data_IF_975059554785
#
_entry.id   IF_975059554785
#
_cell.length_a   1.000
_cell.length_b   1.000
_cell.length_c   1.000
_cell.angle_alpha   90.00
_cell.angle_beta   90.00
_cell.angle_gamma   90.00
#
_symmetry.space_group_name_H-M   'P 1'
#
loop_
_entity.id
_entity.type
_entity.pdbx_description
1 polymer ?
#
# COMPACT_ATOMS: atom_id res chain seq x y z
N UNK A 1 0.57 -17.57 6.90
CA UNK A 1 0.38 -16.60 8.17
C UNK A 1 -0.46 -15.66 7.22
N UNK A 2 -1.63 -15.57 7.75
CA UNK A 2 -3.02 -15.15 6.69
C UNK A 2 -2.77 -13.24 7.61
N UNK A 3 -2.94 -12.28 6.74
CA UNK A 3 -3.29 -11.24 7.29
C UNK A 3 -3.92 -10.33 6.66
N UNK A 4 -4.50 -9.91 7.50
CA UNK A 4 -5.98 -8.71 6.82
C UNK A 4 -6.02 -7.43 7.32
N UNK A 5 -5.94 -6.88 5.89
CA UNK A 5 -5.76 -5.32 6.25
C UNK A 5 -7.10 -4.87 6.53
N UNK A 6 -6.87 -4.16 7.43
CA UNK A 6 -8.11 -3.21 8.24
C UNK A 6 -7.98 -1.71 8.17
N UNK A 7 -8.67 -0.80 7.46
CA UNK A 7 -8.87 0.56 7.21
C UNK A 7 -9.41 1.28 6.12
N UNK A 8 -8.89 2.23 5.60
CA UNK A 8 -9.24 3.02 4.53
C UNK A 8 -8.47 2.70 3.29
N UNK A 9 -8.98 2.93 2.02
CA UNK A 9 -7.90 3.22 1.11
C UNK A 9 -6.40 3.69 1.14
N UNK A 10 -5.19 3.41 0.30
CA UNK A 10 -4.00 3.79 0.36
C UNK A 10 -3.79 5.14 -0.21
N UNK A 11 -2.98 6.17 0.05
CA UNK A 11 -2.81 7.43 -0.95
C UNK A 11 -2.18 7.12 -2.95
N UNK A 12 -2.12 5.81 -3.19
CA UNK A 12 -2.26 5.43 -4.30
C UNK A 12 -0.85 5.48 -5.01
N UNK A 13 0.18 5.74 -4.39
CA UNK A 13 1.57 6.30 -4.73
C UNK A 13 2.07 4.42 -4.71
N UNK A 14 1.61 4.00 -5.54
CA UNK A 14 2.17 2.13 -5.90
C UNK A 14 2.92 1.98 -7.24
N UNK A 15 4.17 2.84 -7.15
CA UNK A 15 5.20 2.96 -7.85
C UNK A 15 6.74 3.48 -6.93
N UNK A 16 7.86 2.65 -7.77
CA UNK A 16 9.25 2.89 -7.65
C UNK A 16 9.62 4.30 -8.33
N UNK A 17 10.31 4.95 -7.74
CA UNK A 17 10.95 6.23 -7.96
C UNK A 17 12.39 6.17 -7.66
N UNK A 18 12.79 6.58 -9.09
CA UNK A 18 14.42 6.63 -9.18
C UNK A 18 14.36 8.59 -9.08
N UNK A 19 15.74 9.11 -7.71
CA UNK A 19 16.00 10.34 -8.10
C UNK A 19 17.05 10.99 -8.53
N UNK A 20 17.13 11.44 -9.47
CA UNK A 20 18.43 12.10 -10.41
C UNK A 20 18.57 13.33 -9.89
N UNK A 21 19.70 13.70 -9.47
CA UNK A 21 20.65 15.12 -9.12
C UNK A 21 20.64 15.93 -10.32
N UNK A 22 20.30 17.05 -10.90
CA UNK A 22 20.91 17.58 -11.75
C UNK A 22 21.56 18.62 -11.48
N UNK A 23 22.29 19.19 -12.57
CA UNK A 23 23.54 20.19 -12.67
C UNK A 23 23.02 21.38 -11.25
N UNK A 24 22.10 22.10 -11.76
CA UNK A 24 21.71 23.22 -10.68
C UNK A 24 20.73 23.15 -9.64
N UNK A 25 21.31 21.63 -8.87
CA UNK A 25 21.21 21.43 -7.58
C UNK A 25 19.13 20.64 -7.38
N UNK A 26 18.75 20.90 -8.74
CA UNK A 26 17.26 20.33 -8.55
C UNK A 26 17.23 18.50 -8.82
N UNK A 27 16.39 18.25 -8.05
CA UNK A 27 15.46 17.17 -8.56
C UNK A 27 14.93 16.40 -9.43
N UNK A 28 14.82 15.55 -10.06
CA UNK A 28 14.08 14.78 -11.16
C UNK A 28 13.20 13.71 -10.57
N UNK A 29 12.32 12.98 -10.17
CA UNK A 29 11.05 12.12 -9.65
C UNK A 29 11.52 11.32 -11.20
N UNK A 30 12.01 10.12 -11.03
CA UNK A 30 11.63 9.67 -12.46
C UNK A 30 10.97 8.24 -11.84
N UNK A 31 9.35 7.48 -12.06
CA UNK A 31 9.08 6.45 -11.84
C UNK A 31 9.45 5.48 -12.97
N UNK A 32 10.28 4.57 -12.33
CA UNK A 32 10.74 3.53 -12.78
C UNK A 32 10.47 2.28 -13.34
N UNK A 33 9.42 1.94 -12.09
CA UNK A 33 8.78 0.67 -12.14
C UNK A 33 6.66 0.97 -11.54
N UNK A 34 6.72 0.01 -11.43
CA UNK A 34 5.14 -0.30 -10.84
C UNK A 34 4.91 -1.67 -9.91
N UNK A 35 4.24 -1.48 -8.65
CA UNK A 35 4.02 -2.34 -8.01
C UNK A 35 3.31 -3.84 -8.29
N UNK A 36 3.60 -4.89 -8.06
CA UNK A 36 3.27 -6.14 -8.26
C UNK A 36 3.15 -7.20 -7.14
N UNK A 37 1.83 -7.49 -6.93
CA UNK A 37 1.79 -8.29 -5.37
C UNK A 37 1.90 -9.43 -5.85
N UNK A 38 1.92 -10.59 -4.88
CA UNK A 38 1.99 -12.09 -4.82
C UNK A 38 0.90 -12.50 -5.41
N UNK A 39 -0.12 -11.90 -5.66
CA UNK A 39 -1.10 -12.57 -6.40
C UNK A 39 -1.38 -11.94 -7.82
N UNK A 40 0.06 -11.56 -8.64
CA UNK A 40 0.23 -11.04 -9.51
C UNK A 40 -0.79 -9.50 -10.38
N UNK A 41 -1.68 -9.05 -9.17
CA UNK A 41 -1.96 -7.57 -9.46
C UNK A 41 -1.01 -7.06 -9.86
N UNK A 42 -1.35 -5.91 -10.43
CA UNK A 42 0.05 -4.65 -11.22
C UNK A 42 -1.02 -3.74 -10.64
N UNK A 43 -0.10 -2.48 -9.81
CA UNK A 43 -0.98 -1.32 -9.10
C UNK A 43 -0.09 -0.42 -9.88
N UNK A 44 -0.71 0.78 -11.01
CA UNK A 44 -0.07 1.65 -11.39
C UNK A 44 -0.74 2.89 -11.10
N UNK A 45 0.03 3.40 -9.67
CA UNK A 45 -0.32 4.54 -8.94
C UNK A 45 -2.05 4.86 -8.64
N UNK A 46 -2.42 3.40 -8.52
CA UNK A 46 -3.90 2.95 -7.67
C UNK A 46 -3.24 2.84 -5.97
N UNK A 47 -4.81 3.37 -5.14
CA UNK A 47 -4.77 2.89 -3.85
C UNK A 47 -4.95 1.46 -4.06
N UNK A 48 -4.50 0.80 -2.65
CA UNK A 48 -4.63 -0.63 -2.31
C UNK A 48 -5.99 -0.36 -1.15
N UNK A 49 -6.83 -1.17 -1.71
CA UNK A 49 -7.62 -1.27 -0.90
C UNK A 49 -8.04 -2.19 0.35
N UNK A 50 -8.33 -1.71 1.82
CA UNK A 50 -8.34 -3.20 2.46
C UNK A 50 -9.07 -3.97 2.80
N UNK A 51 -8.74 -4.94 3.27
CA UNK A 51 -10.11 -6.36 3.28
C UNK A 51 -11.05 -6.25 4.02
N UNK A 52 -11.34 -4.59 4.92
CA UNK A 52 -12.26 -4.52 5.49
C UNK A 52 -11.88 -3.40 5.32
N UNK A 53 -13.18 -2.00 5.31
CA UNK A 53 -12.98 -0.78 5.36
C UNK A 53 -13.73 -0.06 6.56
N UNK A 54 -13.02 0.93 7.28
CA UNK A 54 -13.20 1.33 8.26
C UNK A 54 -12.40 2.56 8.88
N UNK A 55 -13.27 3.17 9.85
CA UNK A 55 -13.07 4.44 10.25
C UNK A 55 -11.87 3.96 11.55
N UNK A 56 -11.64 2.56 12.19
CA UNK A 56 -11.42 2.12 13.35
C UNK A 56 -10.68 1.06 13.38
N UNK A 57 -9.72 1.32 12.03
CA UNK A 57 -8.24 0.27 11.71
C UNK A 57 -8.00 -0.85 13.43
N UNK A 58 -7.63 -0.25 14.24
CA UNK A 58 -7.43 -1.54 15.44
C UNK A 58 -7.75 -1.68 16.06
N UNK A 59 -8.86 -1.10 16.58
CA UNK A 59 -10.41 -1.92 17.42
C UNK A 59 -10.74 -3.45 15.98
N UNK A 60 -10.93 -3.39 14.89
CA UNK A 60 -11.46 -4.11 13.52
C UNK A 60 -10.45 -5.33 13.99
N UNK A 61 -9.34 -4.97 13.83
CA UNK A 61 -7.70 -5.90 13.64
C UNK A 61 -8.13 -7.01 15.04
N UNK A 62 -7.93 -6.17 15.78
CA UNK A 62 -8.08 -6.83 17.37
C UNK A 62 -9.47 -7.78 17.44
N UNK A 63 -10.65 -7.30 16.97
CA UNK A 63 -11.73 -8.33 16.72
C UNK A 63 -11.95 -8.97 15.54
N UNK A 64 -10.95 -9.42 14.52
CA UNK A 64 -10.67 -10.11 13.50
C UNK A 64 -9.56 -11.36 14.44
N UNK A 65 -8.15 -10.60 14.83
CA UNK A 65 -7.51 -11.15 15.11
C UNK A 65 -8.25 -12.51 16.71
N UNK A 66 -9.40 -12.09 17.33
CA UNK A 66 -9.90 -12.84 18.60
C UNK A 66 -10.15 -14.15 17.80
N UNK A 67 -11.33 -13.60 16.52
CA UNK A 67 -12.25 -14.21 15.80
C UNK A 67 -11.07 -15.58 15.03
N UNK A 68 -9.93 -15.68 14.94
CA UNK A 68 -9.31 -16.61 14.39
C UNK A 68 -8.31 -17.76 15.52
N UNK A 69 -8.47 -17.21 16.83
CA UNK A 69 -7.68 -17.90 17.51
C UNK A 69 -9.07 -18.53 18.04
N UNK A 70 -9.28 -19.83 18.08
CA UNK A 70 -10.36 -20.69 18.62
C UNK A 70 -9.73 -22.21 18.80
#
# INVERSE_FOLDING_TARGET
MLHRKNGSDSAGYTSANQTVYLYDGSTLQITSAFVKDRTNNIYKNFPISPDIQTNNAKSSAIEWIKSQIK
#
